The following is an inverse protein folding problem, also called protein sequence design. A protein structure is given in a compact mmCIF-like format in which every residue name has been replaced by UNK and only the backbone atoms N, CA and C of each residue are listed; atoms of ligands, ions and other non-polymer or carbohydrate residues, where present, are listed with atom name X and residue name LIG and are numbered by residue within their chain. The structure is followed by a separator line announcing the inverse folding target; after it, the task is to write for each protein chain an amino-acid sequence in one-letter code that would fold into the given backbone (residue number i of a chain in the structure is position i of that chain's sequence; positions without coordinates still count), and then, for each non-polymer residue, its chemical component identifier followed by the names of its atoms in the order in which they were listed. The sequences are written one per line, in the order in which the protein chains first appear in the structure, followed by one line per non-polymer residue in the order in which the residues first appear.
data_IF_418874008645
#
_entry.id   IF_418874008645
#
_cell.length_a   1.000
_cell.length_b   1.000
_cell.length_c   1.000
_cell.angle_alpha   90.00
_cell.angle_beta   90.00
_cell.angle_gamma   90.00
#
_symmetry.space_group_name_H-M   'P 1'
#
loop_
_entity.id
_entity.type
_entity.pdbx_description
1 polymer ?
#
# COMPACT_ATOMS: atom_id res chain seq x y z
N UNK A 1 -9.68 3.25 -8.00
CA UNK A 1 -9.05 4.95 -7.86
C UNK A 1 -10.05 5.67 -6.59
N UNK A 2 -10.10 5.84 -5.80
CA UNK A 2 -10.82 6.06 -5.01
C UNK A 2 -10.00 7.70 -3.93
N UNK A 3 -8.85 7.28 -3.69
CA UNK A 3 -8.19 8.61 -2.78
C UNK A 3 -7.77 9.52 -4.19
N UNK A 4 -6.96 8.75 -5.12
CA UNK A 4 -6.53 9.59 -6.29
C UNK A 4 -6.51 8.76 -7.41
N UNK A 5 -6.28 9.92 -8.81
CA UNK A 5 -6.59 9.48 -9.92
C UNK A 5 -5.38 8.63 -10.29
N UNK A 6 -4.70 7.89 -10.01
CA UNK A 6 -3.39 7.26 -10.39
C UNK A 6 -3.65 5.95 -10.26
N UNK A 7 -3.92 5.19 -11.08
CA UNK A 7 -3.70 3.41 -11.26
C UNK A 7 -2.63 2.56 -9.81
N UNK A 8 -3.27 1.73 -9.74
CA UNK A 8 -2.32 0.92 -8.74
C UNK A 8 -1.04 0.77 -9.42
N UNK A 9 -1.36 0.54 -11.01
CA UNK A 9 0.32 0.10 -11.92
C UNK A 9 1.13 1.25 -11.64
N UNK A 10 0.94 2.21 -11.46
CA UNK A 10 1.62 3.65 -11.30
C UNK A 10 2.90 3.32 -10.41
N UNK A 11 2.57 2.74 -9.46
CA UNK A 11 3.30 2.34 -7.89
C UNK A 11 3.98 1.35 -7.62
N UNK A 12 3.46 0.38 -8.93
CA UNK A 12 4.41 -0.81 -9.01
C UNK A 12 5.29 -0.13 -9.63
N UNK A 13 6.67 -1.42 -8.56
CA UNK A 13 8.13 -0.59 -8.97
C UNK A 13 8.42 0.33 -8.90
N UNK A 14 7.78 1.31 -7.58
CA UNK A 14 8.19 2.72 -7.51
C UNK A 14 9.20 2.26 -6.09
N UNK A 15 10.20 3.17 -6.45
CA UNK A 15 11.24 3.01 -5.24
C UNK A 15 11.81 1.84 -4.69
N UNK A 16 12.37 1.48 -3.57
CA UNK A 16 12.67 0.49 -2.51
C UNK A 16 11.51 -0.22 -2.01
N UNK A 17 10.13 -0.15 -1.70
CA UNK A 17 9.35 -0.41 -1.05
C UNK A 17 7.93 -0.97 -1.67
N UNK A 18 7.94 -0.05 -2.79
CA UNK A 18 6.34 -0.17 -4.04
C UNK A 18 6.84 -1.56 -5.24
N UNK A 19 7.39 -2.38 -4.25
CA UNK A 19 7.84 -3.85 -4.60
C UNK A 19 7.44 -4.89 -3.82
N UNK A 20 8.05 -6.32 -4.50
CA UNK A 20 8.10 -7.20 -3.80
C UNK A 20 9.37 -7.76 -3.20
N UNK A 21 10.16 -6.72 -3.25
CA UNK A 21 11.66 -6.92 -2.78
C UNK A 21 11.85 -5.90 -1.95
N UNK A 22 11.42 -4.97 -1.84
CA UNK A 22 10.87 -3.87 -0.14
C UNK A 22 12.45 -4.44 0.68
N UNK A 23 13.56 -3.42 0.66
CA UNK A 23 14.46 -3.55 1.84
C UNK A 23 15.06 -1.64 1.28
N UNK A 24 15.97 -1.73 2.61
CA UNK A 24 16.98 -0.39 2.62
C UNK A 24 15.92 0.94 2.96
N UNK A 25 16.11 2.06 2.84
CA UNK A 25 16.11 3.39 3.01
C UNK A 25 14.48 3.86 2.06
N UNK A 26 13.71 3.93 2.44
CA UNK A 26 12.57 4.93 1.34
C UNK A 26 12.75 6.12 0.79
N UNK A 27 13.06 6.22 -0.29
CA UNK A 27 13.67 7.35 -1.16
C UNK A 27 12.86 8.30 -1.13
N UNK A 28 11.80 8.62 -1.23
CA UNK A 28 10.82 9.86 -0.52
C UNK A 28 9.88 8.98 0.32
N UNK A 29 8.60 9.76 0.09
CA UNK A 29 7.44 10.18 0.78
C UNK A 29 6.56 8.82 0.75
N UNK A 30 6.38 8.42 -1.04
CA UNK A 30 5.77 7.79 -1.39
C UNK A 30 5.95 6.04 -1.34
N UNK A 31 7.41 6.00 -1.77
CA UNK A 31 7.99 5.21 -0.97
C UNK A 31 7.86 4.76 0.31
N UNK A 32 7.75 5.36 1.57
CA UNK A 32 8.04 4.70 2.86
C UNK A 32 6.56 4.83 3.07
N UNK A 33 5.33 5.37 2.61
CA UNK A 33 4.04 4.64 2.06
C UNK A 33 4.06 3.27 2.01
N UNK A 34 4.73 2.67 1.22
CA UNK A 34 4.78 1.71 0.59
C UNK A 34 5.68 0.60 1.61
N UNK A 35 6.63 1.14 2.36
CA UNK A 35 7.24 0.22 3.68
C UNK A 35 6.28 0.50 4.88
N UNK A 36 4.87 1.04 4.97
CA UNK A 36 4.47 0.96 5.72
C UNK A 36 3.23 0.05 5.51
N UNK A 37 2.35 -0.02 4.10
CA UNK A 37 1.66 -1.15 3.95
C UNK A 37 2.61 -2.43 4.07
N UNK A 38 3.48 -2.54 3.39
CA UNK A 38 4.25 -3.94 3.46
C UNK A 38 4.57 -4.71 5.40
N UNK A 39 4.54 -3.07 5.97
CA UNK A 39 4.51 -3.60 7.40
C UNK A 39 3.43 -4.54 8.00
N UNK A 40 1.94 -3.65 7.85
CA UNK A 40 0.80 -3.67 7.85
C UNK A 40 0.22 -5.11 7.32
N UNK A 41 1.03 -5.76 5.84
CA UNK A 41 0.60 -6.72 5.40
C UNK A 41 1.29 -7.84 6.37
N UNK A 42 2.83 -7.68 6.63
CA UNK A 42 3.46 -8.78 7.30
C UNK A 42 2.81 -8.92 9.00
N UNK A 43 2.52 -7.96 9.18
CA UNK A 43 1.74 -7.78 10.66
C UNK A 43 -0.06 -9.05 10.39
N UNK A 44 -0.24 -8.60 9.41
CA UNK A 44 -1.68 -9.29 9.30
C UNK A 44 -1.09 -11.05 8.60
N UNK A 45 -0.07 -11.39 8.30
CA UNK A 45 0.09 -12.50 8.32
C UNK A 45 0.63 -12.80 9.22
N UNK A 46 1.42 -12.53 10.22
CA UNK A 46 2.27 -12.89 11.49
C UNK A 46 1.00 -12.99 12.37
N UNK A 47 0.56 -12.00 12.95
CA UNK A 47 -0.58 -11.80 14.43
C UNK A 47 -1.48 -12.34 13.89
N UNK A 48 -2.30 -12.88 12.99
CA UNK A 48 -3.57 -13.20 12.68
C UNK A 48 -3.88 -13.55 11.36
N UNK A 49 -2.21 -14.48 11.31
CA UNK A 49 -2.87 -15.41 10.11
C UNK A 49 -3.46 -15.11 8.99
N UNK A 50 -3.69 -13.78 9.04
CA UNK A 50 -4.56 -13.36 7.02
C UNK A 50 -3.25 -13.56 6.18
N UNK A 51 -3.82 -13.88 4.79
CA UNK A 51 -3.46 -13.93 3.78
C UNK A 51 -3.88 -12.33 2.63
N UNK A 52 -3.10 -11.36 3.00
CA UNK A 52 -3.81 -10.28 2.89
C UNK A 52 -3.27 -10.36 1.19
N UNK A 53 -2.54 -10.29 0.45
CA UNK A 53 -2.35 -10.64 -1.48
C UNK A 53 -4.01 -11.48 -1.81
N UNK A 54 -4.35 -12.45 -0.80
CA UNK A 54 -5.27 -13.59 -1.55
C UNK A 54 -6.48 -12.83 -0.93
N UNK A 55 -6.75 -11.92 0.02
CA UNK A 55 -7.73 -11.89 0.66
C UNK A 55 -8.89 -10.71 0.13
N UNK A 56 -9.65 -10.79 -0.56
CA UNK A 56 -11.22 -9.98 -1.06
C UNK A 56 -11.71 -9.60 -0.28
N UNK A 57 -11.79 -7.99 -0.13
CA UNK A 57 -12.76 -7.58 0.66
C UNK A 57 -13.46 -6.32 0.02
N UNK A 58 -14.39 -5.87 0.33
CA UNK A 58 -15.28 -4.50 -0.22
C UNK A 58 -14.84 -3.65 0.73
N UNK A 59 -14.86 -2.55 -0.56
CA UNK A 59 -14.90 -0.88 0.11
C UNK A 59 -15.92 0.05 -0.25
N UNK A 60 -16.00 0.75 0.13
CA UNK A 60 -16.83 2.42 -0.17
C UNK A 60 -15.80 3.16 -0.38
N UNK A 61 -16.61 4.16 -1.67
CA UNK A 61 -15.38 5.38 -1.68
C UNK A 61 -16.58 6.45 -1.37
N UNK A 62 -16.22 7.57 -0.25
CA UNK A 62 -17.08 8.78 -0.05
C UNK A 62 -15.86 9.77 -0.11
N UNK A 63 -16.28 10.29 -0.82
CA UNK A 63 -15.29 12.21 -0.85
C UNK A 63 -13.49 11.70 -1.02
N UNK A 64 -13.68 10.80 -1.70
CA UNK A 64 -11.98 10.33 -1.85
C UNK A 64 -11.82 9.90 -0.52
N UNK A 65 -12.24 9.22 0.81
CA UNK A 65 -11.64 8.50 1.99
C UNK A 65 -12.55 6.75 1.22
N UNK A 66 -11.52 5.91 0.73
CA UNK A 66 -11.66 4.34 1.35
C UNK A 66 -11.93 4.04 2.33
N UNK A 67 -13.57 3.62 2.46
CA UNK A 67 -14.38 3.16 3.94
C UNK A 67 -14.37 1.33 4.21
N UNK A 68 -13.82 0.70 4.85
CA UNK A 68 -14.00 -0.35 5.20
C UNK A 68 -15.02 -1.40 5.88
N UNK A 69 -16.38 -0.72 5.74
CA UNK A 69 -17.41 -0.76 6.06
C UNK A 69 -17.73 -2.27 5.76
N UNK A 70 -18.46 -3.11 6.12
CA UNK A 70 -19.15 -4.65 5.58
C UNK A 70 -18.67 -5.45 5.69
N UNK A 71 -17.56 -4.90 6.13
CA UNK A 71 -16.08 -6.33 6.07
C UNK A 71 -16.34 -6.85 7.18
N UNK A 72 -17.08 -8.25 6.97
CA UNK A 72 -17.00 -9.01 8.67
C UNK A 72 -16.40 -9.88 9.03
N UNK A 73 -15.20 -10.66 8.09
CA UNK A 73 -13.89 -11.46 8.57
C UNK A 73 -12.95 -10.50 9.24
N UNK A 74 -12.40 -10.88 10.49
CA UNK A 74 -11.06 -10.09 10.55
C UNK A 74 -9.70 -10.00 10.03
N UNK A 75 -9.69 -10.84 8.93
CA UNK A 75 -8.66 -10.67 7.73
C UNK A 75 -9.25 -9.40 6.44
N UNK A 76 -10.51 -9.30 6.00
CA UNK A 76 -11.08 -8.29 5.39
C UNK A 76 -10.80 -7.17 5.76
N UNK A 77 -11.58 -7.08 6.86
CA UNK A 77 -11.18 -5.40 7.69
C UNK A 77 -9.88 -5.32 8.17
N UNK A 78 -8.95 -6.22 8.24
CA UNK A 78 -7.29 -5.77 8.53
C UNK A 78 -6.92 -5.17 7.34
N UNK A 79 -6.44 -6.02 6.33
CA UNK A 79 -6.26 -5.93 4.90
C UNK A 79 -7.08 -4.55 3.98
N UNK A 80 -8.34 -4.57 4.17
CA UNK A 80 -9.13 -3.37 3.61
C UNK A 80 -8.49 -1.91 4.59
N UNK A 81 -8.16 -2.04 5.98
CA UNK A 81 -7.84 -0.81 6.90
C UNK A 81 -6.24 -0.87 6.03
N UNK A 82 -5.63 -1.88 5.91
CA UNK A 82 -3.59 -1.39 5.31
C UNK A 82 -3.78 -0.55 4.65
N UNK A 83 -5.10 -1.51 3.31
CA UNK A 83 -5.19 -0.74 1.99
C UNK A 83 -5.83 0.66 1.73
N UNK A 84 -6.41 0.76 2.73
CA UNK A 84 -7.35 2.30 3.21
C UNK A 84 -6.16 3.25 3.30
N UNK A 85 -5.73 2.69 4.51
CA UNK A 85 -4.42 4.07 4.99
C UNK A 85 -3.40 4.44 3.70
N UNK A 86 -3.26 3.26 2.89
CA UNK A 86 -1.91 3.46 2.14
C UNK A 86 -2.48 4.42 0.78
N UNK A 87 -3.98 3.76 0.50
CA UNK A 87 -4.16 5.11 -0.51
C UNK A 87 -4.43 6.29 -0.21
N UNK A 88 -4.97 6.69 1.01
CA UNK A 88 -5.11 8.23 1.14
C UNK A 88 -3.32 8.30 1.56
N UNK A 89 -2.14 7.95 1.72
CA UNK A 89 -0.95 7.69 1.78
C UNK A 89 -0.12 8.47 0.46
N UNK A 90 -0.70 7.78 -0.53
CA UNK A 90 -0.17 7.87 -2.12
C UNK A 90 -0.94 9.15 -2.30
N UNK A 91 -2.57 9.70 -2.06
CA UNK A 91 -3.14 10.14 -2.27
C UNK A 91 -2.32 12.17 -2.17
N UNK A 92 -1.71 12.30 -0.84
CA UNK A 92 -0.80 13.15 -0.51
C UNK A 92 0.20 13.25 -0.29
N UNK A 93 1.15 11.86 -1.10
CA UNK A 93 2.19 12.20 -1.31
C UNK A 93 2.78 12.87 -3.08
N UNK A 94 4.10 13.44 -2.87
CA UNK A 94 4.17 13.48 -4.44
C UNK A 94 4.70 12.52 -5.20
N UNK A 95 4.78 12.44 -6.47
CA UNK A 95 4.78 11.34 -7.28
C UNK A 95 6.29 11.47 -7.96
N UNK A 96 7.32 10.97 -7.87
CA UNK A 96 8.41 11.31 -8.45
C UNK A 96 8.70 10.76 -9.66
N UNK A 97 8.83 10.96 -10.77
CA UNK A 97 8.87 9.59 -11.93
C UNK A 97 10.59 9.03 -12.06
N UNK A 98 11.24 9.48 -11.41
CA UNK A 98 12.75 9.10 -11.52
C UNK A 98 12.66 7.80 -10.50
N UNK A 99 12.06 7.54 -9.60
CA UNK A 99 11.71 6.15 -8.72
C UNK A 99 11.02 5.29 -9.37
N UNK A 100 10.39 5.21 -10.47
CA UNK A 100 9.60 4.43 -11.02
C UNK A 100 10.76 3.52 -11.59
N UNK A 101 10.45 2.45 -11.65
CA UNK A 101 11.76 1.39 -12.25
C UNK A 101 13.34 1.53 -11.56
N UNK A 102 13.31 2.60 -10.99
CA UNK A 102 14.42 2.69 -10.60
C UNK A 102 15.41 1.34 -10.23
N UNK A 103 16.74 1.47 -10.35
CA UNK A 103 17.81 0.59 -9.59
C UNK A 103 17.99 0.22 -8.54
N UNK A 104 17.60 -1.12 -8.07
CA UNK A 104 17.26 -1.58 -6.57
C UNK A 104 18.68 -1.44 -6.17
N UNK A 105 19.86 -1.94 -6.40
CA UNK A 105 20.96 -1.68 -6.19
C UNK A 105 21.31 -0.63 -4.92
N UNK A 106 20.34 0.81 -5.50
CA UNK A 106 20.34 2.34 -4.45
C UNK A 106 19.57 1.83 -3.31
N UNK A 107 18.62 1.09 -3.18
CA UNK A 107 18.19 0.58 -2.00
C UNK A 107 18.88 -0.36 -0.51
N UNK A 108 19.78 0.91 0.03
CA UNK A 108 20.80 0.44 0.86
C UNK A 108 19.81 0.32 2.40
#
# INVERSE_FOLDING_TARGET
ECANIRGWWDYFEYGCYCDSRGSGTPVDELDRCCQVHDKCYDDAKRLYGCWPFWTLYIYYCASGYPSCVGNFTKCKKIVCECDSKAAMCFARSPYNNWNYDMNQQYCK
#
